data_IF_002984247657
#
_entry.id   IF_002984247657
#
_cell.length_a   1.000
_cell.length_b   1.000
_cell.length_c   1.000
_cell.angle_alpha   90.00
_cell.angle_beta   90.00
_cell.angle_gamma   90.00
#
_symmetry.space_group_name_H-M   'P 1'
#
loop_
_entity.id
_entity.type
_entity.pdbx_description
1 polymer ?
#
# COMPACT_ATOMS: atom_id res chain seq x y z
N UNK A 1 7.59 1.44 -26.89
CA UNK A 1 6.24 1.69 -26.54
C UNK A 1 6.78 2.73 -24.92
N UNK A 2 6.34 4.30 -24.92
CA UNK A 2 6.71 5.09 -24.29
C UNK A 2 5.51 5.00 -22.75
N UNK A 3 5.53 4.09 -21.97
CA UNK A 3 4.57 4.49 -20.74
C UNK A 3 4.19 5.65 -21.08
N UNK A 4 2.85 6.34 -20.48
CA UNK A 4 2.17 7.37 -20.95
C UNK A 4 1.96 7.37 -19.04
N UNK A 5 3.32 8.49 -19.16
CA UNK A 5 3.58 9.35 -17.41
C UNK A 5 2.10 9.79 -17.18
N UNK A 6 1.21 8.99 -15.93
CA UNK A 6 0.25 9.55 -15.36
C UNK A 6 0.96 10.32 -14.44
N UNK A 7 0.48 11.74 -14.25
CA UNK A 7 0.97 12.69 -13.28
C UNK A 7 -0.43 12.26 -12.18
N UNK A 8 0.19 12.21 -11.09
CA UNK A 8 -1.00 11.51 -10.18
C UNK A 8 -0.34 12.84 -8.94
N UNK A 9 -1.69 13.54 -8.46
CA UNK A 9 -1.01 14.15 -7.12
C UNK A 9 -0.73 13.75 -5.69
N UNK A 10 -0.25 14.09 -4.83
CA UNK A 10 -0.22 13.66 -3.56
C UNK A 10 -1.25 13.23 -2.66
N UNK A 11 -2.52 13.72 -3.02
CA UNK A 11 -3.88 13.75 -2.91
C UNK A 11 -4.47 12.87 -3.23
N UNK A 12 -4.14 12.09 -4.34
CA UNK A 12 -4.65 10.91 -5.21
C UNK A 12 -3.78 10.00 -4.37
N UNK A 13 -2.58 9.80 -4.04
CA UNK A 13 -1.64 8.85 -4.02
C UNK A 13 -2.17 8.63 -2.39
N UNK A 14 -2.56 9.20 -1.21
CA UNK A 14 -3.33 9.31 -0.38
C UNK A 14 -4.42 8.61 -0.08
N UNK A 15 -5.33 9.01 -1.12
CA UNK A 15 -6.32 8.13 -1.63
C UNK A 15 -6.24 6.64 -2.03
N UNK A 16 -5.47 6.59 -2.46
CA UNK A 16 -5.16 4.83 -2.92
C UNK A 16 -4.26 3.90 -1.91
N UNK A 17 -3.81 4.87 -1.05
CA UNK A 17 -3.18 4.17 0.40
C UNK A 17 -4.19 4.15 0.89
N UNK A 18 -5.38 4.96 1.31
CA UNK A 18 -6.39 4.52 1.99
C UNK A 18 -7.29 3.32 1.77
N UNK A 19 -7.39 3.17 0.02
CA UNK A 19 -7.93 1.67 -0.91
C UNK A 19 -7.22 0.82 -0.13
N UNK A 20 -5.59 0.68 -0.32
CA UNK A 20 -5.48 -0.45 -0.14
C UNK A 20 -5.49 -1.13 1.48
N UNK A 21 -5.39 0.06 2.20
CA UNK A 21 -5.14 -0.49 3.62
C UNK A 21 -7.23 -0.98 4.31
N UNK A 22 -7.32 -0.18 3.69
CA UNK A 22 -9.24 -0.59 3.42
C UNK A 22 -9.25 -2.32 2.93
N UNK A 23 -8.82 -2.61 1.78
CA UNK A 23 -8.39 -4.16 1.03
C UNK A 23 -7.93 -4.78 2.22
N UNK A 24 -6.66 -4.83 2.65
CA UNK A 24 -6.40 -5.44 3.48
C UNK A 24 -7.28 -5.42 5.16
N UNK A 25 -7.70 -4.48 5.63
CA UNK A 25 -8.81 -4.68 6.47
C UNK A 25 -9.80 -5.62 6.04
N UNK A 26 -10.48 -5.78 4.92
CA UNK A 26 -11.57 -6.85 4.75
C UNK A 26 -10.62 -7.67 4.55
N UNK A 27 -9.52 -8.22 3.46
CA UNK A 27 -8.85 -8.99 3.57
C UNK A 27 -8.63 -10.52 4.76
N UNK A 28 -7.90 -9.55 5.71
CA UNK A 28 -7.80 -9.88 7.83
C UNK A 28 -9.10 -11.00 8.36
N UNK A 29 -10.17 -9.56 8.00
CA UNK A 29 -11.76 -9.80 8.32
C UNK A 29 -11.53 -11.54 7.76
N UNK A 30 -12.05 -11.67 6.12
CA UNK A 30 -12.31 -12.59 5.86
C UNK A 30 -11.59 -13.88 6.36
N UNK A 31 -10.05 -13.37 6.60
CA UNK A 31 -9.15 -14.66 7.05
C UNK A 31 -9.67 -15.08 8.54
N UNK A 32 -10.08 -14.26 9.20
CA UNK A 32 -10.25 -14.60 10.39
C UNK A 32 -11.47 -15.72 10.82
N UNK A 33 -12.17 -15.08 9.83
CA UNK A 33 -13.30 -16.10 10.16
C UNK A 33 -13.84 -17.41 8.92
N UNK A 34 -12.70 -17.93 8.24
CA UNK A 34 -12.31 -18.39 7.86
C UNK A 34 -11.31 -19.71 8.45
N UNK A 35 -10.42 -19.13 9.37
CA UNK A 35 -9.58 -19.63 10.50
C UNK A 35 -10.81 -19.94 11.08
N UNK A 36 -11.59 -19.48 11.82
CA UNK A 36 -12.45 -19.91 12.95
C UNK A 36 -13.40 -21.10 12.50
N UNK A 37 -13.99 -20.85 10.95
CA UNK A 37 -14.29 -22.44 10.34
C UNK A 37 -13.87 -23.58 10.46
N UNK A 38 -12.39 -23.14 10.14
CA UNK A 38 -11.60 -24.65 10.23
C UNK A 38 -11.42 -25.22 11.37
N UNK A 39 -11.11 -24.18 12.60
CA UNK A 39 -10.78 -24.74 13.96
C UNK A 39 -12.57 -25.41 14.02
N UNK A 40 -13.55 -24.69 13.53
CA UNK A 40 -14.83 -25.22 13.78
C UNK A 40 -14.80 -26.89 13.12
N UNK A 41 -14.37 -27.48 11.77
CA UNK A 41 -14.33 -28.29 11.34
C UNK A 41 -13.37 -29.39 12.05
N UNK A 42 -12.08 -28.96 12.17
CA UNK A 42 -11.11 -29.71 12.66
C UNK A 42 -12.03 -30.07 14.06
N UNK A 43 -12.29 -29.69 15.00
CA UNK A 43 -13.41 -30.29 16.46
C UNK A 43 -14.27 -31.30 15.80
N UNK A 44 -14.91 -31.38 14.41
CA UNK A 44 -16.52 -32.15 14.34
C UNK A 44 -15.76 -33.04 13.49
N UNK A 45 -14.51 -33.27 12.65
CA UNK A 45 -14.18 -34.21 12.38
C UNK A 45 -12.63 -34.48 11.51
N UNK A 46 -12.46 -36.40 11.84
CA UNK A 46 -11.20 -36.35 12.38
C UNK A 46 -10.75 -37.58 11.29
N UNK A 47 -10.73 -37.06 10.27
CA UNK A 47 -10.67 -38.43 9.26
C UNK A 47 -9.66 -37.51 7.98
N UNK A 48 -9.33 -38.51 6.81
CA UNK A 48 -8.93 -38.03 5.54
C UNK A 48 -8.74 -36.92 4.83
N UNK A 49 -10.01 -36.63 5.22
CA UNK A 49 -10.69 -35.23 4.45
C UNK A 49 -9.61 -33.97 5.20
N UNK A 50 -9.14 -34.14 6.74
CA UNK A 50 -8.54 -32.97 7.44
C UNK A 50 -7.26 -32.67 6.57
N UNK A 51 -6.66 -34.13 6.52
CA UNK A 51 -4.96 -33.71 5.90
C UNK A 51 -5.36 -32.46 4.45
N UNK A 52 -6.17 -33.26 3.87
CA UNK A 52 -6.71 -32.25 2.31
C UNK A 52 -6.86 -30.67 2.18
N UNK A 53 -8.00 -30.63 3.45
CA UNK A 53 -8.68 -29.02 3.75
C UNK A 53 -7.24 -28.30 4.20
N UNK A 54 -6.11 -29.14 5.63
CA UNK A 54 -5.44 -28.30 6.19
C UNK A 54 -4.27 -27.93 5.21
N UNK A 55 -3.75 -29.03 4.21
CA UNK A 55 -3.07 -28.37 3.04
C UNK A 55 -3.72 -27.10 2.12
N UNK A 56 -4.96 -27.56 1.95
CA UNK A 56 -5.59 -26.12 1.49
C UNK A 56 -5.39 -24.98 2.25
N UNK A 57 -5.95 -24.69 3.37
CA UNK A 57 -5.88 -23.72 4.50
C UNK A 57 -4.52 -23.23 4.35
N UNK A 58 -3.50 -24.33 4.66
CA UNK A 58 -1.76 -23.16 4.39
C UNK A 58 -1.62 -22.72 3.32
N UNK A 59 -2.03 -23.17 2.17
CA UNK A 59 -2.22 -22.27 1.11
C UNK A 59 -2.70 -21.30 0.98
N UNK A 60 -4.00 -21.23 1.23
CA UNK A 60 -4.71 -19.90 1.22
C UNK A 60 -3.70 -18.69 2.50
N UNK A 61 -3.66 -19.42 3.71
CA UNK A 61 -2.76 -18.35 4.67
C UNK A 61 -1.50 -17.91 4.49
N UNK A 62 -0.61 -18.42 3.47
CA UNK A 62 0.43 -18.10 2.51
C UNK A 62 0.28 -17.32 1.96
N UNK A 63 -0.43 -17.31 1.03
CA UNK A 63 -1.29 -16.15 -0.52
C UNK A 63 -1.51 -15.15 0.39
N UNK A 64 -2.42 -15.17 1.17
CA UNK A 64 -2.72 -13.83 2.13
C UNK A 64 -1.80 -12.80 2.38
N UNK A 65 -0.64 -13.72 3.07
CA UNK A 65 0.14 -13.45 3.58
C UNK A 65 1.42 -12.24 2.78
N UNK A 66 1.05 -13.35 1.75
CA UNK A 66 2.48 -12.40 0.27
C UNK A 66 0.95 -11.22 -0.01
N UNK A 67 -0.03 -11.41 0.01
CA UNK A 67 -1.15 -10.37 -0.58
C UNK A 67 -0.61 -8.74 0.18
N UNK A 68 -0.32 -9.46 1.86
CA UNK A 68 -0.29 -8.27 2.72
C UNK A 68 1.10 -7.89 2.67
N UNK A 69 2.28 -8.40 2.46
CA UNK A 69 3.55 -7.79 2.00
C UNK A 69 3.55 -6.98 0.95
N UNK A 70 3.05 -7.60 -0.38
CA UNK A 70 2.95 -6.79 -1.52
C UNK A 70 2.56 -5.63 -1.22
N UNK A 71 1.06 -5.55 -0.37
CA UNK A 71 0.32 -4.19 0.13
C UNK A 71 0.64 -3.41 1.18
N UNK A 72 1.65 -4.06 2.05
CA UNK A 72 2.64 -2.93 2.85
C UNK A 72 3.88 -1.84 1.35
N UNK A 73 4.30 -3.06 0.75
CA UNK A 73 5.10 -2.56 -0.30
C UNK A 73 4.74 -1.40 -1.07
N UNK A 74 3.46 -1.80 -1.48
CA UNK A 74 3.16 -0.77 -2.13
C UNK A 74 2.63 0.54 -1.78
N UNK A 75 1.91 0.65 -0.19
CA UNK A 75 1.62 1.55 0.26
C UNK A 75 3.08 2.45 0.99
N UNK A 76 4.28 1.88 1.21
CA UNK A 76 5.73 2.24 1.12
C UNK A 76 6.17 2.63 0.59
N UNK A 77 5.56 2.29 -1.32
CA UNK A 77 6.64 3.21 -2.33
C UNK A 77 5.58 4.12 -2.20
N UNK A 78 4.32 4.67 -2.32
CA UNK A 78 3.02 5.55 -2.30
C UNK A 78 3.53 6.82 -1.21
N UNK A 79 4.03 6.36 -0.05
CA UNK A 79 4.63 6.93 0.79
C UNK A 79 5.90 7.74 0.76
N UNK A 80 7.45 7.29 -0.33
CA UNK A 80 8.18 7.26 -0.43
C UNK A 80 8.31 8.32 -1.33
N UNK A 81 7.07 8.17 -2.53
CA UNK A 81 7.00 9.12 -3.58
C UNK A 81 5.46 10.43 -3.00
N UNK A 82 5.55 10.29 -2.20
CA UNK A 82 4.82 11.36 -1.86
C UNK A 82 5.82 12.53 -0.91
N UNK A 83 6.67 11.63 -0.43
CA UNK A 83 7.82 12.78 0.15
C UNK A 83 8.77 13.24 -0.42
N UNK A 84 9.36 12.44 -1.70
CA UNK A 84 9.78 12.84 -2.72
C UNK A 84 9.14 14.14 -3.53
N UNK A 85 8.12 13.52 -3.58
CA UNK A 85 7.19 15.51 -4.55
C UNK A 85 7.24 16.10 -3.75
N UNK A 86 6.78 16.03 -2.01
CA UNK A 86 6.94 17.33 -1.08
C UNK A 86 8.51 17.97 -1.29
N UNK A 87 9.37 17.24 -0.81
CA UNK A 87 10.71 18.01 -0.86
C UNK A 87 11.05 18.63 -1.96
N UNK A 88 10.39 17.82 -3.65
CA UNK A 88 11.21 18.81 -4.47
C UNK A 88 10.29 19.89 -4.93
N UNK A 89 8.99 19.86 -4.58
CA UNK A 89 8.25 21.19 -4.23
C UNK A 89 8.80 22.43 -3.60
N UNK A 90 9.11 22.02 -2.17
CA UNK A 90 9.80 23.07 -1.39
C UNK A 90 11.34 23.63 -2.09
N UNK A 91 11.78 22.56 -2.72
CA UNK A 91 13.57 23.05 -3.38
C UNK A 91 12.73 24.00 -4.31
N UNK A 92 11.89 23.43 -5.17
CA UNK A 92 11.67 24.72 -6.19
C UNK A 92 11.31 26.00 -5.85
N UNK A 93 10.21 25.82 -5.10
CA UNK A 93 9.75 26.91 -4.07
C UNK A 93 10.87 27.66 -3.58
N UNK A 94 11.92 27.52 -2.96
CA UNK A 94 12.73 28.10 -2.39
C UNK A 94 14.06 28.60 -4.17
N UNK A 95 14.05 28.06 -4.82
CA UNK A 95 14.61 28.11 -5.84
C UNK A 95 13.83 29.61 -6.42
N UNK A 96 12.36 29.56 -6.92
CA UNK A 96 11.54 30.49 -7.17
C UNK A 96 11.91 32.10 -5.74
N UNK A 97 11.59 31.59 -5.20
CA UNK A 97 11.94 32.80 -4.09
C UNK A 97 13.54 33.67 -3.81
N UNK A 98 14.57 32.26 -4.78
CA UNK A 98 15.79 32.78 -4.50
C UNK A 98 15.93 33.85 -5.84
N UNK A 99 15.13 33.87 -6.94
CA UNK A 99 15.30 34.12 -8.24
C UNK A 99 14.67 35.64 -8.07
N UNK A 100 13.57 35.47 -7.49
CA UNK A 100 12.70 36.87 -6.89
C UNK A 100 13.53 37.90 -6.34
N UNK A 101 14.61 37.50 -5.63
CA UNK A 101 15.29 38.07 -4.94
C UNK A 101 16.43 39.08 -5.32
N UNK A 102 17.19 38.12 -6.85
CA UNK A 102 17.79 39.01 -7.53
C UNK A 102 17.28 39.66 -8.40
N UNK A 103 16.13 40.65 -8.24
CA UNK A 103 15.75 41.55 -9.07
C UNK A 103 15.73 43.27 -8.59
N UNK A 104 15.89 43.31 -7.66
CA UNK A 104 15.92 44.89 -6.64
C UNK A 104 16.68 45.21 -7.38
N UNK A 105 17.33 46.14 -7.93
CA UNK A 105 18.24 46.83 -8.78
C UNK A 105 18.69 47.54 -7.87
N UNK A 106 20.45 47.80 -7.56
CA UNK A 106 21.20 48.87 -6.21
C UNK A 106 20.60 50.18 -7.19
N UNK A 107 19.77 50.64 -6.08
CA UNK A 107 19.73 52.46 -6.32
C UNK A 107 20.90 52.83 -5.92
N UNK A 108 21.42 53.07 -6.96
CA UNK A 108 22.83 54.03 -6.81
C UNK A 108 22.12 55.58 -7.48
#
# INVERSE_FOLDING_TARGET
MASDKILVSTAEMQTTIGKYEQARATMQQAFSALDEAKEHIDRCWDGPAKLIYTERWLNIATNIKRSNDAIDATINSLKNAITEYENGDETVLNLGNNINTGTTPPMF
#
